data_IF_042168124991
#
_entry.id   IF_042168124991
#
_cell.length_a   1.000
_cell.length_b   1.000
_cell.length_c   1.000
_cell.angle_alpha   90.00
_cell.angle_beta   90.00
_cell.angle_gamma   90.00
#
_symmetry.space_group_name_H-M   'P 1'
#
loop_
_entity.id
_entity.type
_entity.pdbx_description
1 polymer ?
#
# COMPACT_ATOMS: atom_id res chain seq x y z
N UNK A 1 -30.90 49.55 -3.94
CA UNK A 1 -30.30 49.98 -2.22
C UNK A 1 -29.32 50.94 -2.56
N UNK A 2 -29.51 51.75 -2.71
CA UNK A 2 -28.36 52.84 -2.49
C UNK A 2 -27.81 52.93 -1.26
N UNK A 3 -26.25 52.69 -1.22
CA UNK A 3 -25.42 52.90 0.39
C UNK A 3 -24.53 54.02 -0.20
N UNK A 4 -25.47 55.30 0.80
CA UNK A 4 -24.52 56.39 1.15
C UNK A 4 -23.58 56.25 2.36
N UNK A 5 -22.30 56.70 2.08
CA UNK A 5 -21.05 56.55 2.43
C UNK A 5 -21.08 57.97 3.21
N UNK A 6 -21.25 57.70 4.55
CA UNK A 6 -21.31 59.16 5.22
C UNK A 6 -19.81 59.28 5.61
N UNK A 7 -19.21 60.68 4.86
CA UNK A 7 -17.80 61.48 5.25
C UNK A 7 -17.30 61.84 6.93
N UNK A 8 -16.95 60.87 7.38
CA UNK A 8 -16.64 61.62 8.57
C UNK A 8 -15.55 62.77 8.80
N UNK A 9 -15.41 63.67 8.59
CA UNK A 9 -14.37 65.09 9.27
C UNK A 9 -13.56 65.00 10.49
N UNK A 10 -12.87 63.92 10.34
CA UNK A 10 -11.99 64.52 11.65
C UNK A 10 -10.58 65.12 11.40
N UNK A 11 -10.53 66.28 11.04
CA UNK A 11 -9.88 67.71 11.28
C UNK A 11 -9.86 68.45 12.67
N UNK A 12 -8.64 67.79 13.64
CA UNK A 12 -7.97 67.74 14.50
C UNK A 12 -6.76 67.76 14.27
N UNK A 13 -5.93 68.44 13.12
CA UNK A 13 -4.95 68.26 13.43
C UNK A 13 -4.00 69.39 14.69
N UNK A 14 -3.92 69.24 15.70
CA UNK A 14 -2.69 70.32 16.92
C UNK A 14 -1.71 70.68 16.58
N UNK A 15 -1.29 71.35 15.99
CA UNK A 15 -0.10 72.15 15.40
C UNK A 15 0.55 72.18 16.69
N UNK A 16 1.67 71.38 16.69
CA UNK A 16 2.66 71.98 17.97
C UNK A 16 3.61 72.93 17.00
N UNK A 17 3.95 73.55 17.51
CA UNK A 17 5.47 74.52 17.02
C UNK A 17 6.98 73.59 17.42
N UNK A 18 7.28 73.06 16.37
CA UNK A 18 8.81 72.26 16.46
C UNK A 18 9.69 73.37 16.28
N UNK A 19 11.05 73.24 16.50
CA UNK A 19 11.72 74.66 16.57
C UNK A 19 12.46 74.71 15.42
N UNK A 20 12.51 73.12 14.76
CA UNK A 20 13.38 72.76 13.38
C UNK A 20 12.94 73.98 12.43
N UNK A 21 13.87 74.54 11.83
CA UNK A 21 13.93 75.28 10.35
C UNK A 21 12.94 74.57 9.19
N UNK A 22 11.68 74.88 9.24
CA UNK A 22 10.80 74.69 8.35
C UNK A 22 10.98 74.77 6.91
N UNK A 23 11.97 73.92 6.54
CA UNK A 23 12.02 74.24 4.42
C UNK A 23 11.40 73.76 3.96
N UNK A 24 11.33 74.84 2.49
CA UNK A 24 9.94 74.45 2.06
C UNK A 24 10.17 73.01 0.76
N UNK A 25 9.50 72.36 0.77
CA UNK A 25 9.27 71.06 0.26
C UNK A 25 9.86 70.73 -0.83
N UNK A 26 10.19 71.86 -1.78
CA UNK A 26 10.77 71.80 -2.97
C UNK A 26 12.52 71.94 -2.87
N UNK A 27 13.18 71.95 -1.62
CA UNK A 27 14.07 71.85 -0.94
C UNK A 27 14.83 70.78 -0.90
N UNK A 28 13.88 70.00 -0.48
CA UNK A 28 14.06 68.18 0.21
C UNK A 28 14.83 68.13 -1.28
N UNK A 29 15.84 66.89 -0.67
CA UNK A 29 16.25 65.57 -1.94
C UNK A 29 17.06 66.39 -3.09
N UNK A 30 17.65 67.17 -3.13
CA UNK A 30 18.54 67.88 -3.40
C UNK A 30 20.02 67.45 -3.47
N UNK A 31 20.60 67.29 -4.47
CA UNK A 31 22.06 66.34 -4.42
C UNK A 31 23.11 67.02 -3.86
N UNK A 32 22.97 66.52 -2.35
CA UNK A 32 24.38 66.86 -1.27
C UNK A 32 25.52 67.39 -2.00
N UNK A 33 26.17 68.52 -2.21
CA UNK A 33 27.51 69.05 -2.86
C UNK A 33 28.55 68.94 -2.11
N UNK A 34 29.20 67.45 -0.88
CA UNK A 34 30.00 67.29 -0.27
C UNK A 34 31.49 67.72 -0.81
N UNK A 35 31.92 69.11 -1.05
CA UNK A 35 32.83 69.71 -1.58
C UNK A 35 33.64 70.23 -0.26
N UNK A 36 34.92 70.09 0.35
CA UNK A 36 35.42 70.74 1.08
C UNK A 36 35.26 72.06 1.14
N UNK A 37 34.17 72.73 1.76
CA UNK A 37 33.79 73.96 2.01
C UNK A 37 35.26 74.14 2.95
N UNK A 38 35.96 75.39 3.34
CA UNK A 38 36.63 76.12 4.09
C UNK A 38 35.71 76.55 5.28
N UNK A 39 36.48 76.17 6.57
CA UNK A 39 35.66 76.60 7.75
C UNK A 39 34.70 77.53 7.26
N UNK A 40 33.65 77.18 7.41
CA UNK A 40 32.10 78.57 7.57
C UNK A 40 31.92 78.99 8.78
N UNK A 41 32.10 80.30 8.96
CA UNK A 41 31.81 80.80 10.70
C UNK A 41 30.24 80.77 11.19
N UNK A 42 29.68 79.49 11.55
CA UNK A 42 28.67 79.44 11.71
C UNK A 42 27.76 80.88 12.74
N UNK A 43 28.78 80.81 13.38
CA UNK A 43 28.03 82.20 14.99
C UNK A 43 29.53 82.46 14.88
N UNK A 44 29.63 84.05 15.35
CA UNK A 44 30.75 84.45 15.70
C UNK A 44 30.41 84.98 16.92
N UNK A 45 31.28 84.83 18.06
CA UNK A 45 30.41 85.26 19.43
C UNK A 45 31.32 86.40 20.05
N UNK A 46 30.93 87.38 20.15
CA UNK A 46 31.88 88.67 21.02
C UNK A 46 31.78 88.31 21.86
N UNK A 47 32.75 88.35 22.71
CA UNK A 47 33.00 88.38 23.89
C UNK A 47 32.33 89.48 25.22
N UNK A 48 31.48 89.08 25.69
CA UNK A 48 30.43 89.71 26.12
C UNK A 48 31.19 90.87 27.75
N UNK A 49 31.33 92.34 27.56
CA UNK A 49 32.18 93.16 27.98
C UNK A 49 31.73 92.61 30.01
N UNK A 50 30.61 92.61 29.66
CA UNK A 50 30.00 92.45 31.28
C UNK A 50 30.75 91.65 32.09
N UNK A 51 30.80 90.34 31.09
CA UNK A 51 31.31 89.33 31.74
C UNK A 51 32.81 88.85 31.96
N UNK A 52 33.56 89.93 31.26
CA UNK A 52 35.08 90.21 31.26
C UNK A 52 35.27 90.91 32.35
N UNK A 53 34.51 91.82 32.68
CA UNK A 53 34.95 92.66 33.87
C UNK A 53 34.84 92.02 35.06
N UNK A 54 34.21 91.00 35.08
CA UNK A 54 33.72 89.80 36.46
C UNK A 54 34.99 88.85 36.26
N UNK A 55 36.11 88.66 34.97
CA UNK A 55 36.59 87.99 34.45
C UNK A 55 37.97 87.40 36.01
N UNK A 56 38.12 86.74 36.76
CA UNK A 56 39.17 86.76 37.54
C UNK A 56 40.07 85.42 37.13
N UNK A 57 41.18 85.44 36.74
CA UNK A 57 42.25 84.62 36.54
C UNK A 57 42.85 84.29 37.63
N UNK A 58 42.47 82.76 37.94
CA UNK A 58 42.52 81.70 38.97
C UNK A 58 43.65 80.71 38.40
N UNK A 59 44.53 80.30 39.12
CA UNK A 59 45.62 80.07 38.58
C UNK A 59 46.06 78.76 39.14
N UNK A 60 45.06 78.16 39.35
CA UNK A 60 44.33 75.96 39.49
C UNK A 60 43.34 76.08 39.08
N UNK A 61 42.98 74.96 38.99
CA UNK A 61 41.21 74.40 38.92
C UNK A 61 41.03 73.47 38.47
N UNK A 62 40.73 72.12 39.69
CA UNK A 62 40.63 70.78 39.25
C UNK A 62 39.13 71.09 38.88
N UNK A 63 39.20 69.90 37.97
CA UNK A 63 38.16 69.30 37.10
C UNK A 63 38.32 67.75 36.27
N UNK A 64 36.95 67.68 36.73
CA UNK A 64 37.32 65.77 36.54
C UNK A 64 36.27 65.88 34.76
N UNK A 65 36.99 64.79 34.37
CA UNK A 65 36.36 64.12 32.92
C UNK A 65 35.92 62.58 33.30
N UNK A 66 34.90 62.47 32.67
CA UNK A 66 34.51 61.12 32.62
C UNK A 66 35.01 60.94 30.78
N UNK A 67 35.25 59.23 30.92
CA UNK A 67 36.10 58.42 29.92
C UNK A 67 35.27 57.46 29.70
N UNK A 68 34.27 57.45 30.11
CA UNK A 68 33.40 55.83 30.12
C UNK A 68 32.70 55.57 28.73
N UNK A 69 32.93 54.69 27.99
CA UNK A 69 31.93 54.44 26.89
C UNK A 69 30.69 54.39 27.30
N UNK A 70 29.29 55.68 26.82
CA UNK A 70 27.82 55.40 26.76
C UNK A 70 27.38 54.16 26.48
N UNK A 71 26.47 53.78 26.97
CA UNK A 71 25.83 52.26 27.07
C UNK A 71 23.88 52.72 27.08
N UNK A 72 23.52 52.29 26.29
CA UNK A 72 22.10 52.31 26.41
C UNK A 72 21.23 51.10 26.29
N UNK A 73 20.78 50.65 26.92
CA UNK A 73 19.61 49.39 26.86
C UNK A 73 18.25 49.72 26.56
N UNK A 74 17.72 48.74 25.52
CA UNK A 74 16.54 48.69 24.93
C UNK A 74 15.27 47.66 25.05
N UNK A 75 14.13 47.58 25.60
CA UNK A 75 13.70 46.05 25.67
C UNK A 75 12.35 46.23 25.03
N UNK A 76 12.02 45.40 24.08
CA UNK A 76 10.72 45.52 23.50
C UNK A 76 10.07 44.46 23.23
N UNK A 77 8.51 44.54 23.85
CA UNK A 77 7.77 43.72 24.00
C UNK A 77 6.84 43.13 22.79
N UNK A 78 6.76 42.37 22.11
CA UNK A 78 5.85 42.37 20.59
C UNK A 78 4.64 41.67 21.05
N UNK A 79 2.86 42.08 20.81
CA UNK A 79 2.16 41.26 21.22
C UNK A 79 1.74 40.33 19.80
N UNK A 80 0.97 38.97 19.98
CA UNK A 80 0.97 38.35 19.18
C UNK A 80 -0.38 38.68 17.97
N UNK A 81 -0.28 39.09 16.91
CA UNK A 81 -1.69 39.48 16.48
C UNK A 81 -1.92 38.37 15.72
N UNK A 82 -3.39 37.95 15.30
CA UNK A 82 -3.23 36.26 15.20
C UNK A 82 -3.49 36.83 13.50
N UNK A 83 -2.78 36.38 12.57
CA UNK A 83 -3.20 36.17 11.46
C UNK A 83 -3.87 35.09 10.64
N UNK A 84 -4.65 35.03 9.60
CA UNK A 84 -5.89 33.64 9.03
C UNK A 84 -5.32 33.80 7.71
N UNK A 85 -4.81 32.49 6.80
CA UNK A 85 -4.48 32.56 5.70
C UNK A 85 -6.32 32.63 4.88
N UNK A 86 -6.19 33.75 4.04
CA UNK A 86 -7.45 33.29 3.38
C UNK A 86 -7.08 33.31 1.51
N UNK A 87 -7.25 32.26 1.06
CA UNK A 87 -7.17 31.75 0.20
C UNK A 87 -8.69 32.16 -0.59
N UNK A 88 -8.98 32.17 -2.03
CA UNK A 88 -9.87 32.42 -3.23
C UNK A 88 -10.00 31.50 -3.72
N UNK A 89 -11.08 30.34 -4.31
CA UNK A 89 -11.29 29.39 -4.76
C UNK A 89 -12.22 29.67 -5.71
N UNK A 90 -12.04 29.43 -7.49
CA UNK A 90 -12.49 30.35 -8.43
C UNK A 90 -13.11 28.74 -8.66
N UNK A 91 -14.51 28.27 -8.14
CA UNK A 91 -15.37 27.13 -8.99
C UNK A 91 -15.60 27.19 -10.60
N UNK A 92 -15.76 28.46 -10.80
CA UNK A 92 -16.09 28.81 -12.18
C UNK A 92 -15.26 28.42 -13.40
N UNK A 93 -13.61 28.02 -13.16
CA UNK A 93 -13.00 27.91 -13.92
C UNK A 93 -13.06 27.60 -15.64
N UNK A 94 -12.47 27.94 -16.84
CA UNK A 94 -12.90 27.36 -18.04
C UNK A 94 -13.91 27.76 -19.17
N UNK A 95 -14.15 29.11 -18.67
CA UNK A 95 -15.60 29.60 -19.33
C UNK A 95 -14.53 31.22 -19.65
N UNK A 96 -14.72 31.69 -20.80
CA UNK A 96 -14.40 32.93 -21.33
C UNK A 96 -15.20 34.14 -20.37
N UNK A 97 -14.24 35.42 -20.30
CA UNK A 97 -14.81 36.00 -19.86
C UNK A 97 -16.26 37.05 -20.28
N UNK A 98 -16.95 36.57 -21.14
CA UNK A 98 -18.42 36.93 -21.82
C UNK A 98 -19.00 36.00 -21.63
N UNK A 99 -19.12 34.73 -20.76
CA UNK A 99 -19.80 33.71 -21.13
C UNK A 99 -19.79 33.40 -19.51
N UNK A 100 -21.10 33.04 -19.27
CA UNK A 100 -21.61 32.92 -17.85
C UNK A 100 -22.24 31.65 -17.89
N UNK A 101 -21.42 30.89 -17.13
CA UNK A 101 -22.04 29.19 -17.15
C UNK A 101 -22.87 28.92 -16.30
N UNK A 102 -23.67 29.93 -15.55
CA UNK A 102 -25.22 29.74 -15.35
C UNK A 102 -26.42 30.17 -16.09
N UNK A 103 -26.05 30.58 -17.56
CA UNK A 103 -27.01 30.93 -18.77
C UNK A 103 -26.41 29.84 -19.88
N UNK A 104 -27.45 28.77 -19.66
CA UNK A 104 -27.75 27.88 -20.32
C UNK A 104 -27.35 28.80 -21.90
N UNK A 105 -28.38 29.40 -22.43
CA UNK A 105 -28.45 29.94 -23.51
C UNK A 105 -27.03 30.47 -24.26
N UNK A 106 -26.21 31.03 -23.32
CA UNK A 106 -24.59 31.67 -23.59
C UNK A 106 -23.75 30.38 -24.02
N UNK A 107 -23.71 30.03 -23.00
CA UNK A 107 -23.29 28.25 -23.02
C UNK A 107 -23.44 27.42 -24.17
N UNK A 108 -24.84 27.80 -24.55
CA UNK A 108 -25.00 26.62 -25.81
C UNK A 108 -24.97 27.23 -27.53
N UNK A 109 -24.49 28.87 -27.22
CA UNK A 109 -24.64 29.70 -28.21
C UNK A 109 -22.89 29.85 -28.33
N UNK A 110 -22.17 29.45 -27.15
CA UNK A 110 -20.20 29.09 -27.30
C UNK A 110 -20.18 28.20 -27.87
N UNK A 111 -20.73 27.11 -27.17
CA UNK A 111 -20.70 25.42 -27.75
C UNK A 111 -21.02 25.42 -28.99
N UNK A 112 -21.60 25.48 -29.94
CA UNK A 112 -22.50 26.05 -31.33
C UNK A 112 -21.34 26.84 -31.65
N UNK A 113 -20.54 28.01 -31.31
CA UNK A 113 -19.93 28.90 -32.11
C UNK A 113 -18.12 27.68 -32.27
N UNK A 114 -17.74 27.13 -31.27
CA UNK A 114 -16.84 26.67 -31.61
C UNK A 114 -16.96 25.41 -32.13
N UNK A 115 -18.14 24.66 -32.10
CA UNK A 115 -18.62 23.02 -33.20
C UNK A 115 -18.74 23.63 -34.64
N UNK A 116 -18.64 24.63 -35.06
CA UNK A 116 -18.72 25.21 -36.56
C UNK A 116 -17.34 25.70 -36.92
N UNK A 117 -16.57 26.03 -36.18
CA UNK A 117 -14.96 25.99 -36.27
C UNK A 117 -14.73 24.82 -37.25
N UNK A 118 -14.24 25.42 -38.61
CA UNK A 118 -13.35 23.98 -39.13
C UNK A 118 -12.63 22.97 -38.82
N UNK A 119 -11.12 23.88 -37.85
CA UNK A 119 -10.16 23.19 -37.48
C UNK A 119 -10.96 22.19 -36.22
N UNK A 120 -12.00 22.56 -35.42
CA UNK A 120 -12.48 21.80 -34.81
C UNK A 120 -12.98 20.52 -35.30
N UNK A 121 -14.03 20.78 -36.52
CA UNK A 121 -14.44 19.31 -36.89
C UNK A 121 -13.13 18.58 -37.48
N UNK A 122 -12.17 19.10 -38.00
CA UNK A 122 -10.86 18.04 -38.73
C UNK A 122 -10.09 17.42 -36.95
N UNK A 123 -9.56 18.13 -36.60
CA UNK A 123 -9.36 17.44 -35.31
C UNK A 123 -9.99 17.05 -34.61
N UNK A 124 -11.32 16.48 -34.42
CA UNK A 124 -12.16 15.69 -34.01
C UNK A 124 -12.22 14.98 -34.87
N UNK A 125 -12.22 14.52 -35.72
CA UNK A 125 -12.28 13.16 -36.58
C UNK A 125 -10.66 12.80 -36.77
N UNK A 126 -9.90 13.76 -36.81
CA UNK A 126 -7.72 13.04 -36.85
C UNK A 126 -8.44 12.29 -35.47
N UNK A 127 -8.68 12.62 -34.59
CA UNK A 127 -8.71 11.91 -33.09
C UNK A 127 -9.27 10.59 -33.48
N UNK A 128 -11.02 10.76 -33.67
CA UNK A 128 -11.91 9.86 -33.96
C UNK A 128 -10.98 8.54 -34.41
N UNK A 129 -10.35 8.80 -35.92
CA UNK A 129 -9.94 8.03 -36.39
C UNK A 129 -8.49 6.52 -35.19
N UNK A 130 -7.98 7.72 -34.92
CA UNK A 130 -6.64 7.34 -33.83
C UNK A 130 -7.70 6.42 -33.19
N UNK A 131 -8.31 6.96 -32.57
CA UNK A 131 -9.34 5.92 -31.17
C UNK A 131 -9.84 4.82 -31.66
N UNK A 132 -10.77 5.21 -33.36
CA UNK A 132 -11.54 4.20 -33.53
C UNK A 132 -10.00 2.77 -33.64
N UNK A 133 -8.99 2.95 -34.12
CA UNK A 133 -7.88 2.05 -34.00
C UNK A 133 -8.02 1.25 -32.85
N UNK A 134 -7.54 2.04 -31.71
CA UNK A 134 -7.23 1.60 -30.23
C UNK A 134 -8.36 1.07 -29.47
N UNK A 135 -9.42 1.50 -30.43
CA UNK A 135 -10.91 0.34 -29.69
C UNK A 135 -11.08 -1.13 -30.19
N UNK A 136 -10.50 -0.92 -31.87
CA UNK A 136 -10.82 -2.50 -32.51
C UNK A 136 -9.16 -3.23 -32.06
N UNK A 137 -8.29 -2.68 -31.68
CA UNK A 137 -7.48 -3.02 -31.37
C UNK A 137 -7.75 -4.18 -29.82
N UNK A 138 -7.61 -3.29 -28.59
CA UNK A 138 -8.70 -3.80 -27.65
C UNK A 138 -9.74 -4.40 -27.43
N UNK A 139 -10.21 -4.61 -28.80
CA UNK A 139 -11.99 -5.53 -28.62
C UNK A 139 -10.94 -7.07 -29.72
N UNK A 140 -9.58 -6.98 -30.12
CA UNK A 140 -9.54 -7.88 -30.89
C UNK A 140 -8.55 -9.21 -30.01
N UNK A 141 -7.59 -8.72 -28.97
CA UNK A 141 -7.84 -9.66 -28.10
C UNK A 141 -8.21 -9.14 -26.49
N UNK A 142 -8.84 -10.23 -25.83
CA UNK A 142 -8.43 -9.36 -24.15
C UNK A 142 -7.29 -9.87 -23.32
N UNK A 143 -6.16 -8.83 -23.63
CA UNK A 143 -4.58 -9.19 -23.19
C UNK A 143 -5.20 -9.41 -21.21
N UNK A 144 -6.17 -9.34 -20.55
CA UNK A 144 -6.33 -9.16 -19.45
C UNK A 144 -7.70 -10.52 -18.79
N UNK A 145 -7.75 -11.26 -20.18
CA UNK A 145 -8.34 -12.40 -19.75
C UNK A 145 -7.43 -13.20 -18.97
N UNK A 146 -8.02 -13.82 -18.16
CA UNK A 146 -7.09 -15.09 -16.97
C UNK A 146 -7.77 -16.25 -17.31
N UNK A 147 -7.11 -17.27 -18.16
CA UNK A 147 -7.19 -18.37 -18.51
C UNK A 147 -7.05 -19.35 -17.48
N UNK A 148 -8.33 -20.38 -17.29
CA UNK A 148 -8.45 -21.55 -16.67
C UNK A 148 -8.66 -20.88 -15.13
N UNK A 149 -9.08 -19.71 -15.24
CA UNK A 149 -9.39 -19.22 -13.98
C UNK A 149 -10.55 -19.96 -12.57
N UNK A 150 -10.83 -20.96 -13.21
CA UNK A 150 -11.93 -21.77 -12.88
C UNK A 150 -11.89 -23.12 -13.05
N UNK A 151 -10.57 -23.71 -13.11
CA UNK A 151 -10.64 -24.77 -13.78
C UNK A 151 -9.66 -26.02 -12.53
N UNK A 152 -9.84 -26.32 -11.64
CA UNK A 152 -9.45 -27.57 -10.85
C UNK A 152 -9.20 -28.81 -11.87
N UNK A 153 -8.06 -28.57 -12.25
CA UNK A 153 -7.20 -29.76 -12.47
C UNK A 153 -6.86 -30.84 -11.45
N UNK A 154 -7.79 -31.71 -11.13
CA UNK A 154 -7.12 -32.93 -11.12
C UNK A 154 -6.28 -33.73 -11.16
N UNK A 155 -5.24 -33.93 -10.90
CA UNK A 155 -4.32 -34.83 -11.61
C UNK A 155 -4.91 -36.15 -10.57
N UNK A 156 -5.08 -37.25 -11.94
CA UNK A 156 -5.21 -38.78 -11.43
C UNK A 156 -4.19 -39.18 -10.37
N UNK A 157 -4.29 -39.39 -9.35
CA UNK A 157 -3.79 -39.96 -8.80
C UNK A 157 -3.32 -41.51 -8.91
N UNK A 158 -1.79 -42.36 -9.11
CA UNK A 158 -1.65 -43.32 -9.95
C UNK A 158 -2.14 -44.51 -8.06
N UNK A 159 -2.41 -45.72 -8.56
CA UNK A 159 -2.85 -47.02 -7.57
C UNK A 159 -2.00 -46.77 -6.56
N UNK A 160 -2.70 -46.57 -5.92
CA UNK A 160 -1.43 -46.90 -4.38
C UNK A 160 -1.92 -48.67 -4.11
N UNK A 161 -1.00 -48.94 -4.11
CA UNK A 161 -0.76 -50.66 -3.07
C UNK A 161 -0.54 -50.29 -1.91
N UNK A 162 -1.43 -51.05 -0.84
CA UNK A 162 -0.56 -51.45 0.55
C UNK A 162 -1.18 -53.05 1.14
N UNK A 163 0.20 -53.27 1.50
CA UNK A 163 -0.19 -53.98 2.16
C UNK A 163 -0.67 -54.35 3.49
N UNK A 164 -1.78 -54.70 3.68
CA UNK A 164 -2.04 -54.79 4.89
C UNK A 164 -2.09 -56.42 6.20
N UNK A 165 -1.76 -57.44 5.69
CA UNK A 165 -0.94 -58.17 6.53
C UNK A 165 -0.67 -59.55 5.80
N UNK A 166 0.21 -59.84 6.25
CA UNK A 166 1.00 -61.24 5.73
C UNK A 166 1.14 -62.45 6.80
N UNK A 167 0.34 -63.39 6.04
CA UNK A 167 0.14 -64.78 6.60
C UNK A 167 1.30 -65.75 6.18
N UNK A 168 1.80 -66.66 6.56
CA UNK A 168 2.76 -67.28 6.67
C UNK A 168 2.40 -68.65 6.76
N UNK A 169 2.73 -69.48 6.13
CA UNK A 169 3.15 -71.20 6.46
C UNK A 169 3.36 -71.36 7.84
N UNK A 170 2.42 -71.99 7.89
CA UNK A 170 3.40 -72.61 9.79
C UNK A 170 3.70 -73.97 9.57
N UNK A 171 4.32 -74.60 8.50
CA UNK A 171 4.83 -75.65 8.38
C UNK A 171 6.21 -75.78 8.18
N UNK A 172 6.93 -76.62 8.91
CA UNK A 172 8.93 -76.76 8.68
C UNK A 172 9.42 -76.46 7.56
N UNK A 173 8.40 -77.16 6.99
CA UNK A 173 9.34 -77.23 5.76
C UNK A 173 8.40 -76.32 4.32
N UNK A 174 9.26 -75.71 3.62
CA UNK A 174 8.72 -74.46 2.69
C UNK A 174 7.77 -75.17 1.66
N UNK A 175 6.55 -74.97 1.75
CA UNK A 175 6.14 -75.05 0.36
C UNK A 175 5.18 -74.07 -0.31
N UNK A 176 4.75 -74.31 -1.47
CA UNK A 176 4.00 -73.35 -2.80
C UNK A 176 2.85 -73.68 -2.38
N UNK A 177 2.26 -72.03 -2.53
CA UNK A 177 0.74 -72.29 -2.76
C UNK A 177 0.34 -72.59 -3.80
N UNK A 178 -0.45 -73.37 -4.26
CA UNK A 178 -1.34 -74.10 -5.44
C UNK A 178 -2.05 -73.04 -5.51
N UNK A 179 -3.37 -72.78 -4.44
CA UNK A 179 -4.86 -72.33 -4.54
C UNK A 179 -4.82 -71.49 -3.36
N UNK A 180 -5.58 -70.23 -3.46
CA UNK A 180 -6.21 -69.44 -2.73
C UNK A 180 -7.89 -69.43 -3.10
N UNK A 181 -8.24 -69.46 -1.71
CA UNK A 181 -9.73 -69.13 -1.69
C UNK A 181 -10.54 -68.51 -0.42
N UNK A 182 -11.46 -67.12 -0.94
CA UNK A 182 -12.13 -66.57 0.09
C UNK A 182 -13.32 -67.31 0.56
N UNK A 183 -13.63 -67.16 1.84
CA UNK A 183 -15.03 -67.58 2.37
C UNK A 183 -15.99 -66.28 1.90
N UNK A 184 -17.43 -66.16 1.59
CA UNK A 184 -18.37 -65.11 1.71
C UNK A 184 -18.35 -64.22 2.25
N UNK A 185 -18.03 -64.84 3.48
CA UNK A 185 -18.13 -63.34 4.72
C UNK A 185 -16.34 -62.45 4.03
N UNK A 186 -15.89 -62.38 3.47
CA UNK A 186 -14.82 -62.12 2.62
C UNK A 186 -13.87 -62.22 4.30
N UNK A 187 -13.98 -62.85 5.36
CA UNK A 187 -12.79 -62.56 7.02
C UNK A 187 -11.67 -63.57 6.89
N UNK A 188 -12.19 -64.63 5.86
CA UNK A 188 -11.14 -65.91 6.21
C UNK A 188 -10.60 -66.17 5.07
N UNK A 189 -9.32 -67.03 4.29
CA UNK A 189 -8.72 -67.24 3.52
C UNK A 189 -8.07 -68.24 3.57
N UNK A 190 -8.71 -69.73 3.04
CA UNK A 190 -8.52 -70.78 2.69
C UNK A 190 -6.89 -70.98 1.83
N UNK A 191 -6.00 -71.23 2.01
CA UNK A 191 -4.32 -71.58 1.52
C UNK A 191 -4.36 -73.22 1.06
N UNK A 192 -4.04 -73.62 0.11
CA UNK A 192 -3.83 -75.12 -0.41
C UNK A 192 -2.11 -74.90 -0.56
N UNK A 193 -1.54 -75.90 0.14
CA UNK A 193 0.15 -75.79 -0.12
C UNK A 193 0.22 -77.27 -0.79
N UNK A 194 1.39 -76.95 -1.40
CA UNK A 194 1.88 -78.05 -2.20
C UNK A 194 3.45 -78.24 -2.00
N UNK A 195 4.10 -79.80 -1.75
CA UNK A 195 5.61 -79.66 -1.45
C UNK A 195 6.41 -80.37 -2.28
N UNK A 196 7.90 -80.29 -2.76
CA UNK A 196 8.23 -80.71 -3.83
C UNK A 196 8.12 -81.49 -3.73
N UNK A 197 8.56 -82.73 -4.75
CA UNK A 197 8.36 -84.18 -4.91
C UNK A 197 9.79 -84.89 -4.72
N UNK A 198 10.70 -84.35 -3.88
CA UNK A 198 11.40 -85.18 -2.74
C UNK A 198 11.44 -85.72 -1.54
N UNK A 199 9.90 -85.22 -1.25
CA UNK A 199 10.24 -85.79 0.39
C UNK A 199 9.15 -87.01 0.25
N UNK A 200 9.15 -87.89 0.88
CA UNK A 200 8.45 -89.53 0.63
C UNK A 200 7.23 -89.46 0.41
N UNK A 201 6.18 -89.37 -0.21
CA UNK A 201 5.14 -89.89 -0.46
C UNK A 201 4.62 -90.00 0.57
N UNK A 202 5.10 -90.74 1.67
CA UNK A 202 4.05 -91.76 2.89
C UNK A 202 4.00 -90.96 4.14
N UNK A 203 4.92 -90.34 4.09
CA UNK A 203 4.60 -88.93 5.12
C UNK A 203 3.18 -87.96 4.94
N UNK A 204 2.23 -88.32 5.41
CA UNK A 204 0.91 -87.57 5.53
C UNK A 204 1.03 -86.24 6.81
N UNK A 205 2.13 -86.01 7.02
CA UNK A 205 2.28 -85.05 7.79
C UNK A 205 2.58 -83.65 7.03
N UNK A 206 2.90 -83.56 6.08
CA UNK A 206 3.14 -82.13 5.12
C UNK A 206 1.99 -82.16 4.15
N UNK A 207 0.82 -82.53 4.51
CA UNK A 207 -0.48 -82.60 3.12
C UNK A 207 -1.42 -81.37 3.90
N UNK A 208 -1.09 -80.93 5.07
CA UNK A 208 -1.97 -79.86 5.72
C UNK A 208 -2.29 -78.54 5.14
N UNK A 209 -3.22 -77.99 4.95
CA UNK A 209 -3.66 -76.53 4.60
C UNK A 209 -4.14 -76.02 5.26
N UNK A 210 -4.27 -74.46 5.17
CA UNK A 210 -4.67 -73.76 6.49
C UNK A 210 -5.71 -73.02 6.39
N UNK A 211 -6.44 -72.53 7.04
CA UNK A 211 -7.34 -71.23 6.68
C UNK A 211 -7.13 -70.56 7.91
N UNK A 212 -7.00 -69.34 7.12
CA UNK A 212 -6.55 -68.19 7.79
C UNK A 212 -7.80 -66.54 8.14
N UNK A 213 -8.02 -66.45 9.26
CA UNK A 213 -8.79 -65.26 9.59
C UNK A 213 -7.61 -63.71 9.94
N UNK A 214 -8.57 -62.88 8.89
CA UNK A 214 -7.84 -62.16 8.97
C UNK A 214 -7.92 -61.06 9.62
N UNK A 215 -8.62 -60.99 11.21
CA UNK A 215 -8.62 -60.46 11.92
C UNK A 215 -7.32 -61.21 13.33
N UNK A 216 -6.97 -62.19 12.62
CA UNK A 216 -5.95 -63.24 13.75
C UNK A 216 -4.57 -63.56 13.19
N UNK A 217 -3.21 -63.64 13.75
CA UNK A 217 -2.22 -63.71 13.14
C UNK A 217 -1.99 -65.60 13.05
N UNK A 218 -2.41 -66.54 13.71
CA UNK A 218 -2.68 -67.53 13.86
C UNK A 218 -3.96 -68.22 12.69
N UNK A 219 -3.31 -69.40 11.62
CA UNK A 219 -4.48 -70.31 11.37
C UNK A 219 -5.67 -70.85 12.17
N UNK A 220 -6.63 -70.00 11.56
CA UNK A 220 -7.79 -70.47 12.79
C UNK A 220 -8.22 -71.74 12.19
N UNK A 221 -8.06 -72.58 11.26
CA UNK A 221 -8.08 -74.04 11.18
C UNK A 221 -7.19 -74.80 9.98
N UNK A 222 -6.83 -76.00 10.73
CA UNK A 222 -5.82 -76.79 9.96
C UNK A 222 -6.43 -77.91 9.29
N UNK A 223 -6.38 -78.51 7.83
CA UNK A 223 -7.29 -79.17 7.29
C UNK A 223 -6.17 -80.15 6.81
N UNK A 224 -6.65 -81.57 7.23
CA UNK A 224 -6.00 -83.28 7.13
C UNK A 224 -6.49 -83.28 5.77
N UNK A 225 -5.95 -83.91 4.39
CA UNK A 225 -6.45 -84.53 3.97
C UNK A 225 -7.02 -86.01 4.22
N UNK A 226 -8.03 -86.53 3.59
CA UNK A 226 -8.22 -88.19 3.87
C UNK A 226 -7.16 -88.91 2.68
N UNK A 227 -6.69 -89.86 3.59
CA UNK A 227 -5.63 -90.81 3.04
C UNK A 227 -5.45 -90.99 1.61
N UNK A 228 -6.51 -91.22 0.70
CA UNK A 228 -6.61 -90.84 -0.70
C UNK A 228 -7.44 -89.53 -1.28
N UNK A 229 -7.01 -89.29 -1.86
CA UNK A 229 -7.26 -87.87 -3.09
C UNK A 229 -7.63 -86.46 -2.30
N UNK A 230 -6.72 -85.77 -2.48
CA UNK A 230 -6.86 -84.33 -2.52
C UNK A 230 -7.84 -83.91 -3.17
N UNK A 231 -8.18 -84.17 -4.51
CA UNK A 231 -9.06 -83.68 -4.91
C UNK A 231 -11.07 -84.10 -4.40
N UNK A 232 -10.86 -84.59 -3.47
CA UNK A 232 -12.12 -84.85 -2.71
C UNK A 232 -12.57 -84.15 -1.66
N UNK A 233 -11.72 -83.67 -0.75
CA UNK A 233 -11.51 -82.98 -0.10
C UNK A 233 -11.71 -81.04 -0.01
N UNK A 234 -11.47 -80.76 -1.23
CA UNK A 234 -12.60 -79.04 -1.74
C UNK A 234 -13.71 -78.96 -1.52
N UNK A 235 -14.27 -80.59 -2.43
CA UNK A 235 -15.74 -80.26 -2.59
C UNK A 235 -16.55 -80.90 -1.02
N UNK A 236 -15.70 -81.85 -0.12
CA UNK A 236 -16.23 -81.48 1.16
C UNK A 236 -16.19 -80.81 2.11
N UNK A 237 -15.49 -79.34 2.15
CA UNK A 237 -15.44 -77.93 2.76
C UNK A 237 -16.35 -76.95 2.36
N UNK A 238 -17.29 -77.80 0.74
CA UNK A 238 -18.41 -77.04 0.45
C UNK A 238 -19.39 -77.19 0.81
N UNK A 239 -19.44 -79.04 1.65
CA UNK A 239 -20.58 -79.81 1.93
C UNK A 239 -20.75 -79.76 3.04
N UNK A 240 -19.50 -79.20 3.91
CA UNK A 240 -19.95 -79.09 5.49
C UNK A 240 -20.78 -77.48 6.48
N UNK A 241 -20.23 -76.86 5.17
CA UNK A 241 -21.56 -75.38 5.49
C UNK A 241 -23.15 -76.26 5.38
N UNK A 242 -22.93 -76.88 4.94
CA UNK A 242 -24.70 -77.42 4.35
C UNK A 242 -25.01 -77.89 5.19
N UNK A 243 -24.61 -78.20 6.33
CA UNK A 243 -24.73 -79.55 7.64
C UNK A 243 -24.57 -78.88 8.77
N UNK A 244 -24.95 -77.40 9.17
CA UNK A 244 -24.83 -76.58 10.75
C UNK A 244 -25.67 -76.19 10.29
N UNK A 245 -27.12 -76.32 9.79
CA UNK A 245 -28.48 -76.21 10.23
C UNK A 245 -29.48 -76.75 10.80
#
# INVERSE_FOLDING_TARGET
>A
MEITVDQQDDNHEVQRPTDWPVQKRRSFGKRCKFSCVGPHLDVDIEPNPKLREQFEQVSSLEKETQCSQDMSLHTANTVLLPTSNCGVNHQVGGWPADVDPRDGDQVARFKKKIQKDENFVTSIKQLSDLVENFIMENNSVDIYEEYFANENCKRKEDAEFKILSVYRDSCEVKREIRNLSWSLDGCKIAAAYKTYSSINANDNQYCHSYVWDIGKRRAFITLEPPRKNIHAFLSKLFLMESSLD
#
